data_IF_711318322699
#
_entry.id   IF_711318322699
#
_cell.length_a   1.000
_cell.length_b   1.000
_cell.length_c   1.000
_cell.angle_alpha   90.00
_cell.angle_beta   90.00
_cell.angle_gamma   90.00
#
_symmetry.space_group_name_H-M   'P 1'
#
loop_
_entity.id
_entity.type
_entity.pdbx_description
1 polymer ?
#
# COMPACT_ATOMS: atom_id res chain seq x y z
N UNK A 1 -40.30 59.73 47.61
CA UNK A 1 -39.30 58.75 47.87
C UNK A 1 -39.23 57.56 47.14
N UNK A 2 -38.99 57.13 46.33
CA UNK A 2 -38.65 55.96 44.71
C UNK A 2 -37.31 55.08 45.05
N UNK A 3 -37.58 53.98 45.40
CA UNK A 3 -36.40 53.07 45.35
C UNK A 3 -36.43 52.94 43.93
N UNK A 4 -35.08 52.84 43.28
CA UNK A 4 -34.87 52.55 42.03
C UNK A 4 -34.28 51.25 42.39
N UNK A 5 -34.68 50.26 41.61
CA UNK A 5 -34.38 48.88 41.95
C UNK A 5 -33.43 48.70 40.89
N UNK A 6 -32.05 48.42 40.56
CA UNK A 6 -30.83 48.30 39.58
C UNK A 6 -31.42 46.99 39.59
N UNK A 7 -31.78 46.73 38.31
CA UNK A 7 -31.41 44.92 38.26
C UNK A 7 -30.49 44.30 37.29
N UNK A 8 -29.18 44.27 38.16
CA UNK A 8 -27.78 44.03 36.79
C UNK A 8 -28.01 42.63 36.22
N UNK A 9 -28.00 42.38 35.18
CA UNK A 9 -28.10 41.52 34.12
C UNK A 9 -26.79 40.96 34.10
N UNK A 10 -26.33 40.09 35.22
CA UNK A 10 -25.13 39.13 35.28
C UNK A 10 -25.20 38.65 33.45
N UNK A 11 -24.97 39.12 32.38
CA UNK A 11 -23.81 38.05 31.30
C UNK A 11 -22.86 37.51 31.80
N UNK A 12 -22.96 35.69 31.94
CA UNK A 12 -22.12 34.71 31.88
C UNK A 12 -22.33 34.11 30.76
N UNK A 13 -21.40 35.32 30.40
CA UNK A 13 -20.25 34.51 28.91
C UNK A 13 -19.82 33.30 28.83
N UNK A 14 -20.52 32.33 28.63
CA UNK A 14 -19.78 30.93 28.43
C UNK A 14 -18.88 30.78 27.38
N UNK A 15 -17.46 31.29 27.72
CA UNK A 15 -16.19 30.92 26.34
C UNK A 15 -16.49 29.32 26.47
N UNK A 16 -16.98 28.89 25.45
CA UNK A 16 -16.49 27.51 25.14
C UNK A 16 -15.38 27.39 24.27
N UNK A 17 -14.08 27.15 25.24
CA UNK A 17 -13.09 27.24 25.02
C UNK A 17 -13.44 25.24 24.15
N UNK A 18 -13.88 25.49 22.42
CA UNK A 18 -13.49 24.31 22.14
C UNK A 18 -11.88 23.88 22.18
N UNK A 19 -11.35 23.03 22.37
CA UNK A 19 -10.34 22.32 22.66
C UNK A 19 -10.18 21.11 21.19
N UNK A 20 -9.34 22.45 20.41
CA UNK A 20 -9.18 21.25 19.29
C UNK A 20 -8.08 20.97 19.40
N UNK A 21 -8.45 19.50 20.41
CA UNK A 21 -7.00 18.68 20.46
C UNK A 21 -6.50 18.34 18.84
N UNK A 22 -5.27 18.77 18.63
CA UNK A 22 -4.40 18.84 17.89
C UNK A 22 -4.16 17.19 18.37
N UNK A 23 -4.77 16.50 17.12
CA UNK A 23 -4.20 14.70 16.98
C UNK A 23 -2.97 14.78 16.58
N UNK A 24 -2.07 13.92 17.63
CA UNK A 24 -0.85 13.59 16.83
C UNK A 24 -0.75 13.45 15.50
N UNK A 25 0.64 14.02 14.91
CA UNK A 25 0.61 13.31 13.74
C UNK A 25 0.90 11.94 12.97
N UNK A 26 1.08 11.04 12.50
CA UNK A 26 0.83 9.29 12.44
C UNK A 26 2.24 9.56 12.11
N UNK A 27 3.33 8.20 12.90
CA UNK A 27 4.58 8.20 12.79
C UNK A 27 4.64 6.88 11.91
N UNK A 28 3.78 6.28 11.67
CA UNK A 28 4.38 4.64 10.45
C UNK A 28 4.51 5.65 9.08
N UNK A 29 5.26 4.59 8.67
CA UNK A 29 5.53 4.67 7.19
C UNK A 29 5.73 3.22 6.63
N UNK A 30 5.19 2.86 6.29
CA UNK A 30 4.81 1.51 5.61
C UNK A 30 3.71 1.48 4.37
N UNK A 31 4.58 0.27 3.79
CA UNK A 31 3.70 -0.26 2.52
C UNK A 31 3.01 -1.36 3.02
N UNK A 32 1.27 -1.00 2.97
CA UNK A 32 0.54 -2.00 2.93
C UNK A 32 -0.66 -2.90 2.37
N UNK A 33 0.09 -2.14 0.96
CA UNK A 33 -0.55 -2.87 -0.39
C UNK A 33 -0.25 -2.27 -1.29
N UNK A 34 -0.31 -2.88 -2.83
CA UNK A 34 -0.11 -2.28 -3.72
C UNK A 34 -0.76 -2.91 -4.79
N UNK A 35 -1.93 -1.95 -5.68
CA UNK A 35 -2.60 -2.21 -7.10
C UNK A 35 -2.40 -1.84 -7.93
N UNK A 36 -2.74 -1.94 -9.06
CA UNK A 36 -2.40 -1.24 -9.81
C UNK A 36 -3.78 -1.70 -11.38
N UNK A 37 -3.18 -1.33 -12.56
CA UNK A 37 -4.10 -1.78 -13.76
C UNK A 37 -3.44 -3.18 -14.81
N UNK A 38 -2.00 -3.34 -14.45
CA UNK A 38 -1.53 -4.75 -14.96
C UNK A 38 -0.96 -5.28 -13.38
N UNK A 39 -1.39 -5.30 -12.37
CA UNK A 39 -0.98 -6.03 -10.95
C UNK A 39 -1.63 -6.76 -10.88
N UNK A 40 -1.66 -8.14 -10.89
CA UNK A 40 -2.50 -9.35 -10.53
C UNK A 40 -1.88 -9.61 -8.99
N UNK A 41 -0.72 -9.89 -8.47
CA UNK A 41 -0.03 -10.15 -6.67
C UNK A 41 0.81 -8.79 -6.88
N UNK A 42 0.67 -8.46 -5.40
CA UNK A 42 1.51 -7.85 -4.57
C UNK A 42 2.02 -8.35 -3.52
N UNK A 43 3.20 -8.91 -3.53
CA UNK A 43 4.04 -9.62 -2.28
C UNK A 43 4.11 -8.69 -1.48
N UNK A 44 4.26 -8.10 -0.06
CA UNK A 44 4.85 -7.03 0.50
C UNK A 44 5.62 -7.95 2.00
N UNK A 45 6.97 -7.93 1.34
CA UNK A 45 7.85 -7.83 2.84
C UNK A 45 8.54 -6.84 3.72
N UNK A 46 7.41 -6.43 4.82
CA UNK A 46 7.74 -5.09 5.69
C UNK A 46 9.10 -5.20 6.58
N UNK A 47 9.70 -6.36 6.54
CA UNK A 47 10.90 -6.71 7.27
C UNK A 47 11.89 -6.65 6.58
N UNK A 48 11.94 -6.95 5.63
CA UNK A 48 13.22 -6.35 4.41
C UNK A 48 13.00 -5.43 3.36
N UNK A 49 11.87 -4.56 4.21
CA UNK A 49 11.29 -3.37 3.09
C UNK A 49 11.47 -4.29 1.74
N UNK A 50 10.93 -4.69 1.01
CA UNK A 50 10.73 -5.32 -0.64
C UNK A 50 9.03 -5.66 -0.84
N UNK A 51 9.10 -4.82 -1.87
CA UNK A 51 7.72 -5.50 -2.71
C UNK A 51 8.05 -5.80 -4.11
N UNK A 52 7.05 -7.32 -4.24
CA UNK A 52 7.75 -7.98 -5.74
C UNK A 52 5.88 -7.61 -5.99
N UNK A 53 5.82 -6.96 -7.40
CA UNK A 53 4.79 -6.87 -7.78
C UNK A 53 4.71 -7.67 -9.21
N UNK A 54 3.52 -8.28 -9.17
CA UNK A 54 3.75 -9.45 -10.81
C UNK A 54 2.46 -8.42 -11.18
N UNK A 55 2.69 -8.44 -12.49
CA UNK A 55 2.30 -7.83 -13.24
C UNK A 55 2.02 -8.46 -14.55
N UNK A 56 0.79 -8.57 -15.57
CA UNK A 56 0.67 -9.41 -16.62
C UNK A 56 1.94 -9.48 -17.87
N UNK A 57 2.22 -10.24 -18.52
CA UNK A 57 3.60 -10.71 -19.22
C UNK A 57 3.47 -9.63 -20.18
N UNK A 58 2.50 -9.44 -20.13
CA UNK A 58 2.26 -8.44 -21.64
C UNK A 58 2.04 -6.79 -21.39
N UNK A 59 2.19 -6.84 -19.97
CA UNK A 59 2.51 -5.10 -19.39
C UNK A 59 3.61 -4.49 -19.84
N UNK A 60 2.85 -3.41 -20.13
CA UNK A 60 4.27 -2.05 -20.55
C UNK A 60 4.78 -1.41 -19.32
N UNK A 61 6.05 -2.16 -19.02
CA UNK A 61 7.21 -1.48 -17.91
C UNK A 61 7.41 -0.11 -17.99
N UNK A 62 7.35 0.38 -18.87
CA UNK A 62 7.72 1.92 -19.33
C UNK A 62 6.80 3.37 -18.43
N UNK A 63 5.68 2.30 -18.39
CA UNK A 63 4.18 2.93 -18.09
C UNK A 63 3.49 2.17 -16.81
N UNK A 64 3.91 1.63 -15.72
CA UNK A 64 3.13 0.78 -14.40
C UNK A 64 3.01 1.60 -14.00
N UNK A 65 1.15 1.81 -13.66
CA UNK A 65 0.82 2.54 -12.83
C UNK A 65 0.30 1.47 -11.25
N UNK A 66 0.98 2.14 -10.26
CA UNK A 66 0.63 1.72 -8.81
C UNK A 66 0.13 2.58 -8.10
N UNK A 67 -0.94 1.89 -7.29
CA UNK A 67 -1.00 2.71 -6.59
C UNK A 67 -0.81 1.99 -5.22
N UNK A 68 -0.29 2.73 -4.07
CA UNK A 68 0.37 1.79 -2.64
C UNK A 68 -0.67 2.45 -1.63
N UNK A 69 -1.22 1.53 -1.27
CA UNK A 69 -1.79 1.93 0.48
C UNK A 69 -1.00 1.93 1.04
N UNK A 70 -1.08 3.15 1.98
CA UNK A 70 -0.13 3.92 2.81
C UNK A 70 -0.62 4.12 4.36
N UNK A 71 -0.34 4.54 5.64
CA UNK A 71 -0.59 4.78 6.67
C UNK A 71 -1.23 6.14 6.19
N UNK A 72 -2.30 6.38 7.31
CA UNK A 72 -3.17 7.80 7.51
C UNK A 72 -1.84 8.69 6.97
N UNK A 73 -1.62 9.80 6.35
CA UNK A 73 -0.88 11.03 5.92
C UNK A 73 0.20 10.75 5.28
N UNK A 74 0.87 9.83 5.62
CA UNK A 74 1.97 9.05 4.88
C UNK A 74 2.32 9.30 3.02
N UNK A 75 3.19 9.58 2.74
CA UNK A 75 3.48 9.50 1.65
C UNK A 75 4.41 8.99 0.81
N UNK A 76 4.76 8.40 -0.12
CA UNK A 76 5.58 7.65 -1.09
C UNK A 76 6.24 8.91 -2.08
N UNK A 77 7.75 8.40 -2.76
CA UNK A 77 8.04 8.71 -3.52
C UNK A 77 9.25 8.19 -3.70
N UNK A 78 9.54 7.85 -5.84
CA UNK A 78 10.62 7.26 -6.17
C UNK A 78 12.01 8.02 -5.75
N UNK A 79 13.17 7.40 -5.28
CA UNK A 79 14.26 8.01 -5.17
C UNK A 79 15.05 8.25 -6.40
N UNK A 80 14.85 7.28 -7.53
CA UNK A 80 15.50 8.10 -8.35
C UNK A 80 14.10 8.73 -9.47
N UNK A 81 14.10 9.47 -10.34
CA UNK A 81 13.19 9.70 -11.20
C UNK A 81 13.47 9.51 -12.69
N UNK A 82 12.47 8.81 -13.24
CA UNK A 82 12.59 8.21 -14.68
C UNK A 82 12.38 9.31 -15.69
N UNK A 83 12.59 8.81 -17.19
CA UNK A 83 11.77 9.65 -17.81
C UNK A 83 10.41 8.77 -18.02
N UNK A 84 9.17 9.59 -17.65
CA UNK A 84 8.09 8.88 -17.86
C UNK A 84 7.21 8.76 -16.98
N UNK A 85 8.21 9.20 -15.68
CA UNK A 85 7.59 8.84 -14.03
C UNK A 85 6.40 10.33 -14.33
N UNK A 86 5.40 9.59 -13.93
CA UNK A 86 3.92 10.77 -13.56
C UNK A 86 2.84 10.91 -12.42
N UNK A 87 2.48 11.20 -11.39
CA UNK A 87 1.63 11.10 -10.78
C UNK A 87 2.63 9.39 -10.38
N UNK A 88 1.03 8.74 -10.41
CA UNK A 88 1.38 7.09 -9.85
C UNK A 88 1.76 5.96 -10.72
N UNK A 89 2.23 6.77 -12.20
CA UNK A 89 2.95 5.90 -13.10
C UNK A 89 4.15 6.01 -13.22
N UNK A 90 4.78 5.04 -13.33
CA UNK A 90 6.22 4.77 -12.66
C UNK A 90 7.38 3.95 -14.06
N UNK A 91 8.11 4.47 -14.43
CA UNK A 91 9.03 3.45 -15.40
C UNK A 91 9.70 2.18 -14.55
N UNK A 92 9.93 1.42 -14.89
CA UNK A 92 10.43 -0.10 -14.29
C UNK A 92 11.41 -0.40 -15.70
N UNK A 93 11.24 -0.19 -17.15
CA UNK A 93 11.46 -0.87 -18.28
C UNK A 93 13.20 -1.04 -17.84
N UNK A 94 13.85 -0.26 -17.34
CA UNK A 94 15.41 -0.13 -17.29
C UNK A 94 15.95 -1.05 -16.14
N UNK A 95 17.05 -1.85 -16.31
CA UNK A 95 17.77 -2.40 -15.47
C UNK A 95 17.14 -3.92 -15.26
N UNK A 96 16.94 -4.66 -14.15
CA UNK A 96 16.22 -5.18 -13.11
C UNK A 96 14.53 -5.20 -13.05
N UNK A 97 14.02 -3.86 -13.56
CA UNK A 97 12.77 -3.79 -13.12
C UNK A 97 12.74 -3.31 -11.48
N UNK A 98 13.30 -2.98 -10.94
CA UNK A 98 14.07 -3.14 -9.28
C UNK A 98 13.92 -1.02 -9.32
N UNK A 99 13.16 -0.52 -8.37
CA UNK A 99 13.31 0.70 -7.80
C UNK A 99 13.13 0.95 -6.37
N UNK A 100 14.14 1.68 -5.92
CA UNK A 100 13.83 2.17 -4.72
C UNK A 100 12.79 3.54 -4.17
N UNK A 101 12.42 3.22 -3.40
CA UNK A 101 10.76 4.21 -2.87
C UNK A 101 10.90 4.53 -1.46
N UNK A 102 11.05 6.09 -1.10
CA UNK A 102 11.16 6.93 0.44
C UNK A 102 9.20 6.58 0.61
N UNK A 103 8.98 5.65 1.33
CA UNK A 103 8.10 6.02 2.16
C UNK A 103 7.88 6.95 3.48
N UNK A 104 7.25 8.21 3.68
CA UNK A 104 7.38 9.09 4.58
C UNK A 104 6.44 8.81 5.65
N UNK A 105 6.34 8.73 6.54
CA UNK A 105 5.20 9.47 7.98
C UNK A 105 4.86 10.95 7.56
N UNK A 106 3.62 10.51 7.96
CA UNK A 106 2.79 12.26 8.52
C UNK A 106 3.49 13.39 9.07
N UNK A 107 4.72 13.17 10.33
CA UNK A 107 5.12 13.66 11.22
C UNK A 107 6.74 14.06 10.52
N UNK A 108 6.81 13.18 9.36
CA UNK A 108 8.31 13.58 8.79
C UNK A 108 9.33 13.16 9.29
N UNK A 109 9.19 11.94 10.66
CA UNK A 109 10.04 11.50 11.18
C UNK A 109 10.95 9.92 10.61
N UNK A 110 10.07 9.51 10.01
CA UNK A 110 10.10 8.08 9.53
C UNK A 110 10.46 7.64 8.17
N UNK A 111 11.07 7.58 7.44
CA UNK A 111 11.64 7.44 5.94
C UNK A 111 11.99 5.94 5.72
N UNK A 112 11.43 4.98 6.04
CA UNK A 112 11.99 3.93 5.23
C UNK A 112 11.93 3.66 3.43
N UNK A 113 13.08 2.88 3.20
CA UNK A 113 13.46 2.98 2.01
C UNK A 113 12.64 1.12 1.66
N UNK A 114 11.75 1.65 0.32
CA UNK A 114 11.49 0.12 -0.41
C UNK A 114 12.09 -0.06 -1.40
N UNK A 115 12.36 -1.18 -1.60
CA UNK A 115 12.87 -1.76 -2.83
C UNK A 115 11.47 -2.20 -3.62
N UNK A 116 11.09 -1.95 -4.97
CA UNK A 116 9.99 -2.29 -5.39
C UNK A 116 9.92 -2.73 -6.80
N UNK A 117 10.39 -4.33 -6.78
CA UNK A 117 10.30 -5.40 -7.77
C UNK A 117 9.05 -5.62 -8.61
N UNK A 118 9.10 -5.14 -10.45
CA UNK A 118 8.28 -5.59 -11.18
C UNK A 118 8.10 -6.53 -12.19
N UNK A 119 7.67 -7.92 -11.97
CA UNK A 119 7.81 -9.09 -11.99
C UNK A 119 6.86 -9.04 -13.75
N UNK A 120 6.96 -8.99 -14.81
CA UNK A 120 6.14 -9.43 -15.77
C UNK A 120 5.70 -10.99 -15.76
N UNK A 121 4.76 -11.55 -15.49
CA UNK A 121 4.53 -13.01 -15.21
C UNK A 121 3.16 -13.54 -15.37
N UNK A 122 3.18 -14.31 -15.93
CA UNK A 122 1.51 -15.45 -16.25
C UNK A 122 1.39 -16.85 -14.48
N UNK A 123 0.92 -15.36 -13.86
CA UNK A 123 -0.30 -16.40 -12.51
C UNK A 123 -0.86 -17.51 -12.79
N UNK A 124 -0.98 -18.16 -12.60
CA UNK A 124 -1.88 -19.74 -13.04
C UNK A 124 -3.39 -19.46 -12.83
N UNK A 125 -3.70 -19.41 -13.51
CA UNK A 125 -5.91 -19.10 -13.08
C UNK A 125 -6.53 -20.15 -12.83
N UNK A 126 -6.03 -21.61 -12.69
CA UNK A 126 -6.52 -22.70 -12.10
C UNK A 126 -5.58 -23.52 -11.52
N UNK A 127 -5.70 -23.91 -10.16
CA UNK A 127 -5.51 -25.17 -9.88
C UNK A 127 -5.95 -26.32 -9.96
N UNK A 128 -5.38 -27.48 -10.59
CA UNK A 128 -5.95 -28.84 -10.97
C UNK A 128 -5.62 -29.54 -9.56
N UNK A 129 -6.72 -30.37 -9.04
CA UNK A 129 -6.17 -31.17 -8.02
C UNK A 129 -6.75 -32.52 -8.46
N UNK A 130 -5.78 -33.60 -8.64
CA UNK A 130 -5.63 -34.64 -8.91
C UNK A 130 -5.68 -35.55 -7.65
N UNK A 131 -7.66 -35.74 -7.36
CA UNK A 131 -7.39 -37.02 -6.05
C UNK A 131 -6.99 -38.39 -6.47
N UNK A 132 -5.79 -38.45 -5.71
CA UNK A 132 -5.19 -39.78 -6.00
C UNK A 132 -5.71 -40.89 -4.88
N UNK A 133 -6.44 -41.82 -5.37
CA UNK A 133 -7.37 -42.75 -4.80
C UNK A 133 -6.01 -43.72 -4.15
N UNK A 134 -5.06 -43.55 -3.10
CA UNK A 134 -4.24 -44.13 -2.48
C UNK A 134 -5.04 -45.55 -1.79
N UNK A 135 -4.54 -46.70 -2.31
CA UNK A 135 -4.72 -47.85 -1.60
C UNK A 135 -4.86 -48.04 0.02
N UNK A 136 -5.22 -48.41 1.12
CA UNK A 136 -5.00 -48.41 2.27
C UNK A 136 -3.83 -48.93 2.95
N UNK A 137 -3.25 -47.96 3.73
CA UNK A 137 -1.97 -48.09 4.41
C UNK A 137 -0.92 -47.51 3.55
N UNK A 138 -0.96 -46.36 2.50
CA UNK A 138 0.36 -45.88 2.32
C UNK A 138 0.01 -44.70 2.52
N UNK A 139 1.39 -43.66 2.94
CA UNK A 139 1.24 -42.53 3.62
C UNK A 139 1.00 -41.32 2.00
N UNK A 140 0.21 -40.37 2.48
CA UNK A 140 -0.56 -39.54 1.70
C UNK A 140 0.67 -38.49 1.30
N UNK A 141 0.64 -38.88 -0.45
CA UNK A 141 1.37 -37.61 -0.66
C UNK A 141 0.55 -36.86 -1.82
N UNK A 142 0.02 -35.09 -1.64
CA UNK A 142 -0.71 -34.28 -2.11
C UNK A 142 0.93 -33.80 -2.92
N UNK A 143 0.53 -34.15 -4.47
CA UNK A 143 1.45 -33.49 -5.59
C UNK A 143 0.63 -32.30 -6.10
N UNK A 144 0.73 -31.13 -6.04
CA UNK A 144 0.51 -30.13 -7.18
C UNK A 144 1.14 -29.70 -7.75
N UNK A 145 0.18 -29.72 -9.13
CA UNK A 145 0.48 -29.68 -10.71
C UNK A 145 0.06 -28.20 -11.18
N UNK A 146 0.98 -27.42 -11.21
CA UNK A 146 0.63 -26.44 -11.88
C UNK A 146 0.47 -26.38 -13.61
N UNK A 147 -0.03 -26.18 -14.13
CA UNK A 147 -0.76 -26.09 -15.32
C UNK A 147 -0.89 -24.45 -15.62
N UNK A 148 0.13 -23.94 -16.53
CA UNK A 148 -0.10 -22.91 -16.87
C UNK A 148 -0.86 -22.82 -18.24
N UNK A 149 -2.01 -21.60 -17.90
CA UNK A 149 -3.07 -21.50 -18.82
C UNK A 149 -2.26 -21.19 -20.14
N UNK A 150 -2.25 -22.44 -21.35
CA UNK A 150 -2.68 -22.20 -22.95
C UNK A 150 -3.79 -21.47 -23.59
N UNK A 151 -3.56 -20.57 -23.75
CA UNK A 151 -4.58 -19.60 -24.77
C UNK A 151 -3.88 -18.91 -25.51
#
# INVERSE_FOLDING_TARGET
>A
MKIKTLTSCFFLAFAISSCIQDEALNSEAAIDGCTGADVQLANINANEKIVDVYVHKGANLAKQQLNFTLPEGASIKPNDRRDGDIGNIYNFSEGDHSRSFTVTSEDNVWKPVYEINVQPTELPTSYHFEELLVAQNTPYHIFYEFEPNTS
#
